data_IF_077988621971
#
_entry.id   IF_077988621971
#
_cell.length_a   1.000
_cell.length_b   1.000
_cell.length_c   1.000
_cell.angle_alpha   90.00
_cell.angle_beta   90.00
_cell.angle_gamma   90.00
#
_symmetry.space_group_name_H-M   'P 1'
#
loop_
_entity.id
_entity.type
_entity.pdbx_description
1 polymer ?
#
# COMPACT_ATOMS: atom_id res chain seq x y z
N UNK A 1 -55.47 87.95 -2.69
CA UNK A 1 -55.08 88.62 -4.38
C UNK A 1 -53.79 88.50 -4.00
N UNK A 2 -52.88 86.91 -4.12
CA UNK A 2 -51.43 86.76 -4.34
C UNK A 2 -51.51 85.78 -5.10
N UNK A 3 -51.00 85.67 -6.40
CA UNK A 3 -50.13 84.46 -6.76
C UNK A 3 -49.26 83.45 -6.79
N UNK A 4 -49.07 82.68 -6.42
CA UNK A 4 -47.96 81.66 -6.55
C UNK A 4 -47.49 80.66 -7.28
N UNK A 5 -46.27 81.10 -8.01
CA UNK A 5 -45.81 80.26 -8.90
C UNK A 5 -45.18 78.58 -8.79
N UNK A 6 -45.84 77.79 -9.85
CA UNK A 6 -45.48 76.65 -9.99
C UNK A 6 -43.78 76.46 -10.01
N UNK A 7 -43.21 75.61 -9.56
CA UNK A 7 -41.91 75.26 -9.60
C UNK A 7 -42.00 73.97 -10.41
N UNK A 8 -41.63 73.49 -11.46
CA UNK A 8 -41.15 72.00 -12.18
C UNK A 8 -39.96 71.78 -11.81
N UNK A 9 -39.64 70.47 -11.00
CA UNK A 9 -38.13 70.17 -10.75
C UNK A 9 -38.17 69.38 -11.50
N UNK A 10 -37.31 69.37 -13.15
CA UNK A 10 -36.85 67.62 -13.40
C UNK A 10 -35.53 66.98 -12.61
N UNK A 11 -35.97 65.68 -12.53
CA UNK A 11 -35.40 65.34 -11.98
C UNK A 11 -34.45 64.12 -12.78
N UNK A 12 -33.40 63.94 -12.69
CA UNK A 12 -32.35 63.53 -13.53
C UNK A 12 -31.71 61.90 -12.75
N UNK A 13 -32.72 60.88 -13.24
CA UNK A 13 -31.87 59.26 -12.96
C UNK A 13 -30.61 59.00 -13.41
N UNK A 14 -29.85 59.41 -12.39
CA UNK A 14 -28.21 58.87 -12.60
C UNK A 14 -28.45 57.17 -12.46
N UNK A 15 -28.33 56.51 -13.59
CA UNK A 15 -28.22 54.77 -13.45
C UNK A 15 -26.46 54.54 -13.11
N UNK A 16 -26.10 54.05 -11.55
CA UNK A 16 -25.22 53.51 -11.01
C UNK A 16 -25.52 52.14 -12.02
N UNK A 17 -24.08 52.14 -13.19
CA UNK A 17 -23.64 50.67 -13.32
C UNK A 17 -23.19 50.34 -12.20
N UNK A 18 -23.69 49.01 -11.23
CA UNK A 18 -23.06 48.06 -11.11
C UNK A 18 -21.99 47.17 -11.65
N UNK A 19 -20.39 47.53 -12.10
CA UNK A 19 -19.93 46.66 -12.53
C UNK A 19 -19.14 45.64 -11.85
N UNK A 20 -19.87 44.41 -11.51
CA UNK A 20 -19.39 43.16 -10.94
C UNK A 20 -17.95 43.12 -11.15
N UNK A 21 -16.92 43.25 -10.74
CA UNK A 21 -15.50 42.43 -10.97
C UNK A 21 -15.60 40.98 -10.84
N UNK A 22 -15.82 40.50 -11.85
CA UNK A 22 -15.18 38.90 -11.78
C UNK A 22 -13.39 38.78 -11.35
N UNK A 23 -13.95 38.56 -9.86
CA UNK A 23 -12.35 38.64 -9.14
C UNK A 23 -11.69 37.21 -10.00
N UNK A 24 -10.41 37.60 -10.66
CA UNK A 24 -9.48 36.40 -11.29
C UNK A 24 -9.47 35.51 -10.19
N UNK A 25 -10.05 34.06 -11.24
CA UNK A 25 -10.00 32.51 -10.38
C UNK A 25 -8.93 32.25 -9.78
N UNK A 26 -8.41 31.87 -8.41
CA UNK A 26 -6.96 32.26 -8.03
C UNK A 26 -6.39 30.98 -8.86
N UNK A 27 -5.38 31.04 -8.90
CA UNK A 27 -4.18 30.11 -9.67
C UNK A 27 -4.20 29.08 -8.83
N UNK A 28 -5.00 27.38 -9.36
CA UNK A 28 -4.75 26.70 -8.66
C UNK A 28 -3.25 26.41 -8.05
N UNK A 29 -3.33 25.95 -6.88
CA UNK A 29 -1.55 25.70 -6.26
C UNK A 29 -1.04 24.89 -7.21
N UNK A 30 0.42 24.37 -7.59
CA UNK A 30 0.51 23.15 -8.29
C UNK A 30 0.11 21.74 -7.52
N UNK A 31 0.36 21.93 -6.33
CA UNK A 31 -0.03 20.41 -6.05
C UNK A 31 -1.19 19.88 -6.06
N UNK A 32 -2.21 21.07 -6.06
CA UNK A 32 -3.59 20.96 -5.74
C UNK A 32 -3.74 20.36 -7.83
N UNK A 33 -2.87 20.51 -8.65
CA UNK A 33 -3.32 20.30 -10.06
C UNK A 33 -2.55 18.61 -9.68
N UNK A 34 -1.71 18.41 -9.36
CA UNK A 34 -0.94 16.61 -9.36
C UNK A 34 -2.29 15.80 -8.58
N UNK A 35 -2.42 16.21 -7.20
CA UNK A 35 -3.88 15.80 -7.10
C UNK A 35 -5.04 15.49 -7.91
N UNK A 36 -5.60 16.44 -8.43
CA UNK A 36 -6.62 16.17 -9.62
C UNK A 36 -5.81 15.22 -10.42
N UNK A 37 -4.72 15.44 -11.06
CA UNK A 37 -4.15 14.40 -12.07
C UNK A 37 -4.16 13.56 -11.84
N UNK A 38 -3.75 12.56 -10.75
CA UNK A 38 -3.81 11.42 -9.90
C UNK A 38 -5.18 11.23 -9.57
N UNK A 39 -5.95 11.56 -9.20
CA UNK A 39 -7.67 11.64 -9.29
C UNK A 39 -7.86 10.95 -10.74
N UNK A 40 -7.72 11.57 -11.37
CA UNK A 40 -7.73 11.51 -13.08
C UNK A 40 -7.38 10.10 -13.59
N UNK A 41 -5.97 9.49 -13.28
CA UNK A 41 -5.67 8.98 -13.70
C UNK A 41 -5.94 7.27 -12.59
N UNK A 42 -6.60 7.55 -11.45
CA UNK A 42 -7.48 6.92 -11.02
C UNK A 42 -8.96 6.69 -11.51
N UNK A 43 -9.75 7.46 -11.95
CA UNK A 43 -10.19 7.47 -12.72
C UNK A 43 -10.58 6.64 -13.85
N UNK A 44 -9.80 7.24 -14.66
CA UNK A 44 -9.20 6.73 -16.29
C UNK A 44 -9.13 5.12 -15.64
N UNK A 45 -8.55 4.15 -15.07
CA UNK A 45 -7.86 2.94 -14.54
C UNK A 45 -9.23 2.35 -13.80
N UNK A 46 -9.83 2.99 -13.13
CA UNK A 46 -11.68 2.58 -12.27
C UNK A 46 -12.14 2.19 -13.56
N UNK A 47 -12.43 2.94 -14.84
CA UNK A 47 -13.64 3.14 -15.46
C UNK A 47 -13.27 2.46 -16.49
N UNK A 48 -11.52 1.62 -17.10
CA UNK A 48 -11.72 0.54 -17.70
C UNK A 48 -11.62 -0.53 -16.84
N UNK A 49 -11.27 -0.67 -15.71
CA UNK A 49 -11.99 -2.03 -15.06
C UNK A 49 -13.63 -2.09 -15.15
N UNK A 50 -14.83 -0.99 -14.47
CA UNK A 50 -15.85 -1.05 -14.88
C UNK A 50 -16.12 -1.55 -16.45
N UNK A 51 -15.41 -1.24 -17.12
CA UNK A 51 -16.36 -1.07 -18.44
C UNK A 51 -15.81 -3.23 -18.96
N UNK A 52 -14.38 -3.46 -18.89
CA UNK A 52 -13.88 -4.61 -19.24
C UNK A 52 -13.77 -5.90 -18.21
N UNK A 53 -13.79 -5.89 -16.79
CA UNK A 53 -12.90 -6.60 -16.14
C UNK A 53 -14.25 -6.47 -14.78
N UNK A 54 -15.62 -5.86 -14.97
CA UNK A 54 -16.54 -5.95 -13.57
C UNK A 54 -17.03 -7.18 -13.42
N UNK A 55 -16.34 -7.50 -12.17
CA UNK A 55 -16.90 -8.51 -11.35
C UNK A 55 -15.04 -9.58 -11.37
N UNK A 56 -14.25 -9.11 -12.53
CA UNK A 56 -13.38 -9.81 -11.77
C UNK A 56 -12.16 -9.38 -11.07
N UNK A 57 -11.23 -10.33 -10.49
CA UNK A 57 -10.38 -9.40 -9.58
C UNK A 57 -9.55 -8.68 -10.47
N UNK A 58 -8.98 -8.82 -11.79
CA UNK A 58 -8.31 -7.88 -12.30
C UNK A 58 -8.63 -7.41 -13.78
N UNK A 59 -8.23 -5.93 -14.02
CA UNK A 59 -7.66 -5.35 -15.53
C UNK A 59 -7.01 -5.90 -16.15
N UNK A 60 -7.44 -6.75 -17.22
CA UNK A 60 -6.37 -6.75 -18.41
C UNK A 60 -6.34 -5.51 -18.96
N UNK A 61 -5.30 -4.49 -19.15
CA UNK A 61 -5.55 -2.97 -19.68
C UNK A 61 -4.91 -2.97 -21.07
N UNK A 62 -4.39 -4.29 -21.56
CA UNK A 62 -3.84 -4.46 -23.10
C UNK A 62 -4.99 -4.83 -24.44
N UNK A 63 -5.57 -5.95 -23.53
CA UNK A 63 -6.23 -7.31 -24.03
C UNK A 63 -7.83 -6.13 -23.87
N UNK A 64 -8.23 -5.38 -23.17
CA UNK A 64 -8.77 -4.77 -22.38
C UNK A 64 -10.33 -6.49 -22.09
N UNK A 65 -9.69 -7.31 -20.94
CA UNK A 65 -10.51 -8.39 -20.46
C UNK A 65 -10.19 -8.15 -18.79
N UNK A 66 -10.94 -8.89 -18.10
CA UNK A 66 -10.59 -9.46 -17.05
C UNK A 66 -9.94 -10.80 -16.59
N UNK A 67 -9.50 -10.76 -15.29
CA UNK A 67 -8.52 -12.15 -15.16
C UNK A 67 -8.96 -12.00 -13.55
N UNK A 68 -8.83 -13.37 -13.12
CA UNK A 68 -9.27 -13.86 -11.58
C UNK A 68 -7.88 -14.49 -11.02
N UNK A 69 -7.78 -14.52 -9.91
CA UNK A 69 -6.55 -15.31 -9.16
C UNK A 69 -6.56 -16.52 -9.25
N UNK A 70 -7.81 -16.90 -8.49
CA UNK A 70 -8.80 -18.43 -8.63
C UNK A 70 -9.46 -18.77 -9.01
N UNK A 71 -10.12 -19.79 -9.01
CA UNK A 71 -11.13 -20.25 -9.85
C UNK A 71 -12.69 -19.61 -9.91
N UNK A 72 -12.32 -18.69 -8.71
CA UNK A 72 -13.79 -17.71 -8.86
C UNK A 72 -12.98 -16.66 -8.04
N UNK A 73 -13.73 -15.00 -8.81
CA UNK A 73 -13.52 -14.09 -7.68
C UNK A 73 -13.94 -13.52 -7.04
N UNK A 74 -12.89 -13.11 -6.28
CA UNK A 74 -12.81 -12.67 -4.79
C UNK A 74 -13.15 -10.73 -5.02
N UNK A 75 -13.37 -10.30 -6.32
CA UNK A 75 -13.61 -8.59 -6.07
C UNK A 75 -11.94 -8.15 -5.80
N UNK A 76 -11.13 -8.39 -5.90
CA UNK A 76 -9.61 -7.68 -5.73
C UNK A 76 -9.74 -6.49 -5.89
N UNK A 77 -9.57 -6.65 -7.32
CA UNK A 77 -10.04 -4.51 -7.21
C UNK A 77 -10.56 -3.70 -6.50
N UNK A 78 -12.37 -4.11 -6.61
CA UNK A 78 -13.31 -3.28 -5.70
C UNK A 78 -13.08 -3.41 -4.25
N UNK A 79 -12.74 -4.34 -3.78
CA UNK A 79 -12.41 -4.15 -2.25
C UNK A 79 -10.97 -3.40 -2.20
N UNK A 80 -10.00 -3.50 -3.19
CA UNK A 80 -8.63 -2.93 -2.68
C UNK A 80 -8.82 -1.61 -3.11
N UNK A 81 -9.44 -1.29 -3.77
CA UNK A 81 -10.02 0.45 -4.58
C UNK A 81 -10.62 0.99 -3.61
N UNK A 82 -11.52 0.32 -3.16
CA UNK A 82 -12.88 1.12 -1.80
C UNK A 82 -12.73 2.29 -1.10
N UNK A 83 -11.72 2.28 -0.39
CA UNK A 83 -10.90 2.74 0.67
C UNK A 83 -10.38 4.39 0.20
N UNK A 84 -9.61 4.01 -1.39
CA UNK A 84 -8.72 4.46 -1.97
C UNK A 84 -10.21 6.03 -2.78
N UNK A 85 -11.16 5.38 -2.69
CA UNK A 85 -12.22 6.04 -3.87
C UNK A 85 -12.87 7.15 -2.51
N UNK A 86 -13.44 6.49 -1.41
CA UNK A 86 -13.94 7.02 -0.19
C UNK A 86 -12.45 8.21 0.37
N UNK A 87 -11.73 7.89 0.37
CA UNK A 87 -10.97 9.12 0.42
C UNK A 87 -11.08 10.12 -0.64
N UNK A 88 -10.63 9.89 -2.12
CA UNK A 88 -10.82 10.51 -2.92
C UNK A 88 -12.79 11.61 -3.03
N UNK A 89 -13.22 11.03 -2.40
CA UNK A 89 -14.22 11.54 -2.15
C UNK A 89 -14.96 11.40 -3.69
N UNK A 90 -14.82 9.80 -3.94
CA UNK A 90 -15.59 9.62 -5.32
C UNK A 90 -16.50 8.39 -4.48
N UNK A 91 -17.56 9.46 -4.60
CA UNK A 91 -19.07 8.95 -4.29
C UNK A 91 -19.65 7.99 -4.84
N UNK A 92 -19.96 8.04 -5.87
CA UNK A 92 -20.47 7.38 -7.17
C UNK A 92 -19.93 6.25 -7.59
N UNK A 93 -18.54 6.10 -7.34
CA UNK A 93 -17.68 4.75 -7.74
C UNK A 93 -17.87 3.97 -6.24
N UNK A 94 -17.56 4.29 -5.36
CA UNK A 94 -17.56 3.80 -4.27
C UNK A 94 -18.77 3.11 -3.47
N UNK A 95 -20.12 3.89 -4.24
CA UNK A 95 -21.57 3.15 -4.20
C UNK A 95 -21.73 1.91 -4.94
N UNK A 96 -21.21 2.26 -6.61
CA UNK A 96 -20.88 1.11 -6.83
C UNK A 96 -20.13 -0.28 -6.61
N UNK A 97 -19.00 0.00 -6.25
CA UNK A 97 -17.87 -1.06 -6.12
C UNK A 97 -18.46 -1.49 -4.44
N UNK A 98 -19.06 -0.80 -3.27
CA UNK A 98 -20.14 -1.18 -2.53
C UNK A 98 -21.02 -2.02 -2.63
N UNK A 99 -21.72 -2.18 -3.69
CA UNK A 99 -23.41 -2.80 -4.18
C UNK A 99 -22.55 -4.02 -4.39
N UNK A 100 -21.51 -3.95 -5.55
CA UNK A 100 -21.08 -5.36 -5.75
C UNK A 100 -20.55 -6.16 -4.54
N UNK A 101 -19.36 -5.94 -4.17
CA UNK A 101 -18.85 -6.30 -2.62
C UNK A 101 -20.15 -6.93 -2.26
N UNK A 102 -20.72 -6.27 -1.56
CA UNK A 102 -21.99 -6.74 -0.46
C UNK A 102 -23.52 -7.11 -1.06
N UNK A 103 -23.13 -7.42 -2.39
CA UNK A 103 -24.23 -8.16 -3.08
C UNK A 103 -23.75 -9.62 -3.36
N UNK A 104 -22.33 -10.00 -3.56
CA UNK A 104 -21.93 -10.70 -4.67
C UNK A 104 -20.40 -11.45 -3.66
N UNK A 105 -19.58 -10.73 -3.05
CA UNK A 105 -18.67 -11.15 -2.57
C UNK A 105 -19.03 -12.11 -1.21
N UNK A 106 -18.11 -13.79 -1.53
CA UNK A 106 -18.64 -14.57 -0.66
C UNK A 106 -16.79 -15.59 -0.46
N UNK A 107 -16.94 -15.60 0.79
CA UNK A 107 -15.90 -16.64 0.77
C UNK A 107 -15.46 -18.11 0.94
N UNK A 108 -16.93 -18.41 1.01
CA UNK A 108 -17.38 -20.29 0.98
C UNK A 108 -16.63 -20.79 -0.39
N UNK A 109 -15.34 -21.06 -0.71
CA UNK A 109 -15.10 -21.46 -1.83
C UNK A 109 -14.66 -22.28 -1.65
N UNK A 110 -14.64 -23.88 -2.43
CA UNK A 110 -13.82 -24.72 -2.07
C UNK A 110 -12.75 -25.09 -2.80
N UNK A 111 -11.80 -24.41 -2.84
CA UNK A 111 -10.29 -24.19 -3.26
C UNK A 111 -8.98 -23.40 -2.81
N UNK A 112 -8.10 -23.95 -2.62
CA UNK A 112 -6.99 -23.46 -1.53
C UNK A 112 -6.80 -21.55 -2.29
N UNK A 113 -6.59 -21.13 -0.94
CA UNK A 113 -6.42 -19.43 -1.37
C UNK A 113 -4.90 -19.45 -0.10
N UNK A 114 -4.60 -18.40 -1.33
CA UNK A 114 -3.06 -18.12 -0.27
C UNK A 114 -3.24 -17.18 0.69
N UNK A 115 -2.91 -17.42 2.29
CA UNK A 115 -3.44 -16.56 3.42
C UNK A 115 -2.97 -15.37 3.08
N UNK A 116 -1.58 -14.92 2.77
CA UNK A 116 -1.05 -13.85 2.54
C UNK A 116 -2.08 -12.79 1.84
N UNK A 117 -1.69 -13.01 0.78
CA UNK A 117 -2.42 -12.36 0.01
C UNK A 117 -3.98 -11.92 0.04
N UNK A 118 -4.70 -12.95 0.36
CA UNK A 118 -6.03 -12.81 0.52
C UNK A 118 -6.12 -12.07 2.07
N UNK A 119 -5.05 -12.18 2.99
CA UNK A 119 -5.32 -11.34 4.34
C UNK A 119 -4.93 -9.85 3.90
N UNK A 120 -4.16 -9.64 3.19
CA UNK A 120 -3.48 -8.28 3.13
C UNK A 120 -4.77 -7.70 2.44
N UNK A 121 -4.74 -8.13 1.20
CA UNK A 121 -5.85 -7.75 0.43
C UNK A 121 -7.88 -7.32 0.88
N UNK A 122 -8.26 -8.41 0.59
CA UNK A 122 -9.52 -8.78 1.24
C UNK A 122 -9.83 -8.74 2.82
N UNK A 123 -8.87 -9.46 3.82
CA UNK A 123 -9.37 -8.98 5.24
C UNK A 123 -8.58 -7.66 5.70
N UNK A 124 -8.20 -6.75 5.20
CA UNK A 124 -7.25 -5.61 5.47
C UNK A 124 -8.50 -4.47 5.02
N UNK A 125 -8.87 -4.55 3.26
CA UNK A 125 -9.57 -3.77 2.35
C UNK A 125 -11.04 -3.69 3.58
N UNK A 126 -11.67 -5.16 3.61
CA UNK A 126 -12.88 -4.92 4.32
C UNK A 126 -12.61 -4.27 5.65
N UNK A 127 -11.69 -4.56 6.24
CA UNK A 127 -11.57 -3.87 7.66
C UNK A 127 -11.43 -2.13 8.07
N UNK A 128 -10.99 -1.84 6.68
CA UNK A 128 -11.00 -0.46 6.12
C UNK A 128 -11.95 0.24 5.85
N UNK A 129 -12.83 -0.35 4.62
CA UNK A 129 -13.87 0.02 4.27
C UNK A 129 -15.02 -0.14 5.39
N UNK A 130 -15.24 -1.04 6.44
CA UNK A 130 -15.68 -0.82 7.75
C UNK A 130 -15.73 0.73 8.55
N UNK A 131 -14.55 0.68 8.76
CA UNK A 131 -13.88 2.03 9.34
C UNK A 131 -14.05 2.88 9.06
N UNK A 132 -14.02 3.81 7.61
CA UNK A 132 -14.48 4.55 6.95
C UNK A 132 -16.02 4.84 6.56
N UNK A 133 -16.52 3.66 6.50
CA UNK A 133 -17.98 3.78 5.75
C UNK A 133 -19.55 3.44 7.22
N UNK A 134 -18.48 3.12 8.04
CA UNK A 134 -19.21 2.14 9.78
C UNK A 134 -20.58 1.24 9.06
N UNK A 135 -20.62 0.58 7.36
CA UNK A 135 -21.68 -0.36 7.30
C UNK A 135 -21.28 -1.77 7.70
N UNK A 136 -22.06 -2.23 8.93
CA UNK A 136 -21.96 -3.33 9.17
C UNK A 136 -21.36 -4.66 8.80
N UNK A 137 -22.15 -5.16 7.58
CA UNK A 137 -21.59 -5.85 6.45
C UNK A 137 -20.27 -5.84 5.97
N UNK A 138 -19.75 -5.11 5.98
CA UNK A 138 -18.13 -5.41 5.77
C UNK A 138 -17.50 -6.11 6.72
N UNK A 139 -18.07 -5.54 7.89
CA UNK A 139 -17.19 -6.13 9.61
C UNK A 139 -17.44 -7.77 9.19
N UNK A 140 -18.79 -7.95 9.31
CA UNK A 140 -19.53 -9.50 8.84
C UNK A 140 -18.54 -10.38 7.76
N UNK A 141 -18.43 -9.80 6.50
CA UNK A 141 -17.76 -10.20 5.65
C UNK A 141 -16.20 -10.26 6.05
N UNK A 142 -15.82 -9.29 6.58
CA UNK A 142 -14.57 -9.66 7.36
C UNK A 142 -14.53 -10.80 8.46
N UNK A 143 -15.07 -10.64 9.38
CA UNK A 143 -15.31 -12.22 10.30
C UNK A 143 -15.35 -13.23 9.88
N UNK A 144 -15.96 -13.38 8.84
CA UNK A 144 -16.48 -15.02 7.99
C UNK A 144 -14.79 -15.29 7.37
N UNK A 145 -14.44 -14.24 6.60
CA UNK A 145 -12.92 -14.50 5.81
C UNK A 145 -11.53 -15.28 7.07
N UNK A 146 -11.79 -14.35 8.09
CA UNK A 146 -11.17 -14.28 8.81
C UNK A 146 -10.75 -15.76 9.69
N UNK A 147 -12.39 -15.82 10.19
CA UNK A 147 -12.37 -17.22 10.49
C UNK A 147 -12.43 -18.65 9.97
N UNK A 148 -12.41 -18.42 8.75
CA UNK A 148 -12.15 -19.32 7.57
C UNK A 148 -10.15 -19.43 7.34
N UNK A 149 -9.74 -18.44 7.61
CA UNK A 149 -8.24 -18.25 7.87
C UNK A 149 -7.80 -18.66 8.62
N UNK A 150 -8.04 -19.00 10.12
CA UNK A 150 -7.57 -19.17 11.26
C UNK A 150 -7.29 -20.75 11.24
N UNK A 151 -7.61 -21.79 10.28
CA UNK A 151 -7.42 -23.46 10.26
C UNK A 151 -5.78 -23.62 9.95
N UNK A 152 -5.17 -22.42 9.00
CA UNK A 152 -3.76 -21.99 8.46
C UNK A 152 -3.11 -22.07 9.84
N UNK A 153 -3.04 -21.11 11.15
CA UNK A 153 -2.27 -21.58 12.31
C UNK A 153 -2.18 -22.55 13.12
N UNK A 154 -2.75 -23.34 12.49
CA UNK A 154 -2.65 -25.17 13.33
C UNK A 154 -1.23 -25.41 12.81
N UNK A 155 -0.19 -25.05 12.22
CA UNK A 155 1.11 -25.73 12.74
C UNK A 155 1.29 -26.12 13.63
N UNK A 156 2.70 -27.27 13.83
CA UNK A 156 3.19 -27.62 15.34
C UNK A 156 3.98 -26.70 16.12
N UNK A 157 4.58 -25.44 15.20
CA UNK A 157 4.60 -24.23 15.17
C UNK A 157 4.49 -22.68 15.82
N UNK A 158 2.82 -23.18 15.55
CA UNK A 158 1.51 -21.42 15.39
C UNK A 158 2.50 -20.68 14.10
N UNK A 159 2.94 -21.06 13.69
CA UNK A 159 3.50 -20.37 11.88
C UNK A 159 2.15 -20.74 10.77
N UNK A 160 1.61 -19.67 9.95
CA UNK A 160 0.61 -20.06 9.33
C UNK A 160 1.41 -21.06 8.41
N UNK A 161 0.69 -22.10 7.78
CA UNK A 161 0.62 -23.00 6.18
C UNK A 161 0.24 -21.66 5.27
N UNK A 162 1.23 -21.87 4.22
CA UNK A 162 0.51 -20.62 2.95
C UNK A 162 -0.41 -20.85 2.68
N UNK A 163 -0.80 -21.76 2.07
CA UNK A 163 -2.27 -22.13 1.60
C UNK A 163 -3.45 -22.59 2.86
N UNK A 164 -5.02 -22.21 2.59
CA UNK A 164 -6.17 -22.96 3.33
C UNK A 164 -7.58 -22.96 2.31
N UNK A 165 -7.73 -23.81 2.18
CA UNK A 165 -9.12 -23.89 1.55
C UNK A 165 -10.05 -23.49 2.21
N UNK A 166 -10.74 -22.41 2.03
CA UNK A 166 -12.11 -21.02 2.53
C UNK A 166 -13.02 -22.62 3.12
N UNK A 167 -13.52 -23.34 2.01
CA UNK A 167 -14.72 -23.98 2.56
C UNK A 167 -14.14 -25.33 3.75
N UNK A 168 -13.69 -26.02 3.58
CA UNK A 168 -13.04 -27.61 4.45
C UNK A 168 -12.35 -27.12 5.29
N UNK A 169 -11.45 -25.73 5.58
CA UNK A 169 -10.26 -25.71 6.20
C UNK A 169 -8.78 -26.67 6.13
N UNK A 170 -8.52 -27.21 5.08
CA UNK A 170 -7.58 -28.09 4.60
C UNK A 170 -6.32 -26.94 4.22
N UNK A 171 -5.14 -27.28 5.00
CA UNK A 171 -4.03 -26.42 4.90
C UNK A 171 -3.02 -27.28 3.86
N UNK A 172 -1.86 -26.53 3.31
CA UNK A 172 -0.69 -26.83 2.51
C UNK A 172 0.12 -25.74 2.35
N UNK A 173 1.56 -25.90 1.38
CA UNK A 173 2.40 -25.40 1.49
C UNK A 173 2.96 -25.36 2.90
N UNK A 174 3.62 -26.11 3.56
CA UNK A 174 4.66 -26.31 4.67
C UNK A 174 5.57 -25.22 4.71
N UNK A 175 6.22 -24.68 3.04
CA UNK A 175 7.49 -24.43 3.66
C UNK A 175 6.91 -22.46 3.14
N UNK A 176 6.97 -21.79 4.09
CA UNK A 176 6.61 -20.42 3.62
C UNK A 176 7.51 -19.29 3.88
N UNK A 177 7.55 -18.46 3.95
CA UNK A 177 8.57 -17.35 3.79
C UNK A 177 8.22 -16.43 5.68
N UNK A 178 9.15 -15.47 5.71
CA UNK A 178 8.91 -14.01 7.20
C UNK A 178 7.54 -13.59 6.49
N UNK A 179 7.45 -12.78 5.42
CA UNK A 179 5.89 -11.88 5.19
C UNK A 179 4.50 -12.58 5.49
N UNK A 180 4.75 -14.06 4.69
CA UNK A 180 3.38 -14.31 4.40
C UNK A 180 3.31 -15.72 6.09
N UNK A 181 4.23 -15.32 7.45
CA UNK A 181 3.77 -15.46 8.39
C UNK A 181 3.91 -14.37 9.12
N UNK A 182 4.73 -13.02 8.97
CA UNK A 182 4.65 -12.01 9.83
C UNK A 182 3.33 -10.99 9.81
N UNK A 183 3.28 -10.80 8.22
CA UNK A 183 2.28 -10.02 7.79
C UNK A 183 0.67 -10.13 7.59
N UNK A 184 0.19 -10.62 8.59
CA UNK A 184 -1.02 -11.30 8.98
C UNK A 184 -1.31 -10.36 10.50
N UNK A 185 -0.88 -9.44 11.25
CA UNK A 185 -1.04 -9.26 12.71
C UNK A 185 -2.01 -8.09 12.33
N UNK A 186 -1.65 -7.06 11.79
CA UNK A 186 -2.13 -5.86 12.04
C UNK A 186 -3.90 -6.45 11.35
N UNK A 187 -4.09 -7.08 10.59
CA UNK A 187 -5.03 -7.51 9.95
C UNK A 187 -6.17 -8.44 10.54
N UNK A 188 -5.30 -9.38 11.42
CA UNK A 188 -6.12 -10.60 12.21
C UNK A 188 -6.11 -9.51 13.56
N UNK A 189 -5.26 -8.70 14.13
CA UNK A 189 -5.58 -7.74 15.63
C UNK A 189 -6.38 -6.96 15.43
N UNK A 190 -7.06 -6.20 14.28
CA UNK A 190 -7.65 -5.08 14.37
C UNK A 190 -8.99 -5.81 14.26
N UNK A 191 -8.94 -7.47 13.24
CA UNK A 191 -10.41 -7.91 13.64
C UNK A 191 -10.75 -8.39 14.71
N UNK A 192 -9.53 -8.76 15.62
CA UNK A 192 -10.14 -9.49 17.24
C UNK A 192 -10.41 -8.23 18.09
N UNK A 193 -9.72 -7.14 17.73
CA UNK A 193 -10.32 -5.90 18.58
C UNK A 193 -11.49 -5.57 18.09
N UNK A 194 -11.90 -5.82 16.80
CA UNK A 194 -13.65 -5.06 16.75
C UNK A 194 -14.32 -5.92 16.62
N UNK A 195 -14.64 -6.80 16.53
CA UNK A 195 -15.00 -8.11 17.18
C UNK A 195 -14.82 -8.46 18.42
N UNK A 196 -14.53 -8.22 19.47
CA UNK A 196 -14.05 -8.50 20.84
C UNK A 196 -13.85 -10.54 20.82
N UNK A 197 -13.27 -10.96 20.08
CA UNK A 197 -12.78 -12.03 19.30
C UNK A 197 -11.11 -12.18 19.67
N UNK A 198 -10.77 -12.83 20.66
CA UNK A 198 -8.90 -12.71 21.15
C UNK A 198 -8.55 -13.62 19.99
N UNK A 199 -9.03 -14.26 19.61
CA UNK A 199 -8.54 -15.90 18.69
C UNK A 199 -7.51 -15.59 17.83
N UNK A 200 -8.05 -13.97 16.96
CA UNK A 200 -7.75 -13.33 15.96
C UNK A 200 -6.24 -12.68 16.27
N UNK A 201 -6.41 -12.44 16.81
CA UNK A 201 -4.99 -11.62 17.69
C UNK A 201 -4.06 -12.46 18.18
N UNK A 202 -4.09 -12.84 18.95
CA UNK A 202 -3.80 -14.40 19.61
C UNK A 202 -2.67 -15.55 18.66
N UNK A 203 -3.63 -15.51 17.42
CA UNK A 203 -2.97 -16.18 16.21
C UNK A 203 -2.20 -15.90 15.37
N UNK A 204 -2.19 -14.62 15.07
CA UNK A 204 -1.11 -14.28 14.57
C UNK A 204 -0.10 -13.26 15.62
N UNK A 205 -0.30 -13.06 16.25
CA UNK A 205 0.79 -12.89 17.61
C UNK A 205 1.71 -13.87 17.82
N UNK A 206 1.02 -15.12 17.81
CA UNK A 206 2.11 -16.68 18.28
C UNK A 206 2.85 -16.60 16.81
N UNK A 207 2.29 -16.38 15.69
CA UNK A 207 2.91 -16.48 14.33
C UNK A 207 4.47 -16.01 14.71
N UNK A 208 4.01 -14.17 15.09
CA UNK A 208 5.41 -13.34 14.89
C UNK A 208 6.11 -13.51 15.63
N UNK A 209 5.68 -14.01 17.27
CA UNK A 209 6.43 -14.34 18.46
C UNK A 209 7.42 -15.86 17.86
N UNK A 210 7.10 -16.92 17.33
CA UNK A 210 7.48 -18.09 16.74
C UNK A 210 8.52 -17.74 15.87
N UNK A 211 8.36 -17.02 14.79
CA UNK A 211 9.43 -16.89 13.79
C UNK A 211 10.53 -15.49 14.06
N UNK A 212 10.28 -14.79 15.27
CA UNK A 212 10.88 -14.12 15.90
C UNK A 212 12.30 -14.74 16.76
N UNK A 213 11.72 -15.93 17.14
CA UNK A 213 12.65 -16.43 18.16
C UNK A 213 13.01 -17.91 17.47
N UNK A 214 13.36 -17.55 15.94
CA UNK A 214 14.06 -18.48 15.19
C UNK A 214 15.32 -17.49 14.24
N UNK A 215 15.29 -16.30 14.72
CA UNK A 215 16.75 -15.25 13.81
C UNK A 215 17.99 -16.14 14.40
N UNK A 216 18.73 -15.75 13.31
CA UNK A 216 20.05 -15.76 14.06
C UNK A 216 20.68 -15.52 14.60
N UNK A 217 22.09 -15.70 15.51
CA UNK A 217 22.54 -15.21 16.73
C UNK A 217 22.86 -13.44 15.83
N UNK A 218 22.76 -13.49 14.45
CA UNK A 218 23.41 -11.88 14.35
C UNK A 218 21.68 -10.89 14.17
N UNK A 219 21.10 -11.56 14.66
CA UNK A 219 19.56 -10.99 14.97
C UNK A 219 18.64 -10.86 13.21
N UNK A 220 18.97 -11.35 12.39
CA UNK A 220 18.69 -11.70 11.01
C UNK A 220 17.86 -12.90 10.83
N UNK A 221 16.80 -12.92 10.03
CA UNK A 221 15.53 -13.96 9.28
C UNK A 221 16.44 -14.95 8.26
N UNK A 222 16.23 -15.98 7.68
CA UNK A 222 16.29 -16.05 6.45
C UNK A 222 15.24 -16.05 5.49
N UNK A 223 15.00 -16.39 4.18
CA UNK A 223 14.08 -16.02 3.29
C UNK A 223 12.86 -16.90 3.34
N UNK A 224 12.96 -18.23 3.63
CA UNK A 224 12.20 -19.28 3.39
C UNK A 224 12.22 -19.86 4.92
N UNK A 225 10.81 -20.62 5.25
CA UNK A 225 11.11 -21.60 6.75
C UNK A 225 10.37 -23.02 6.19
N UNK A 226 10.50 -23.77 6.83
CA UNK A 226 9.28 -24.80 7.00
C UNK A 226 9.00 -24.53 8.36
N UNK A 227 6.90 -24.21 8.39
CA UNK A 227 6.55 -23.74 9.32
C UNK A 227 6.19 -24.58 10.11
N UNK A 228 5.79 -26.30 10.25
CA UNK A 228 6.10 -27.79 10.95
C UNK A 228 7.23 -27.72 11.56
N UNK A 229 8.48 -27.32 11.37
CA UNK A 229 9.90 -27.77 11.95
C UNK A 229 10.37 -26.75 12.48
N UNK A 230 9.93 -25.48 12.04
CA UNK A 230 10.25 -24.34 11.99
C UNK A 230 12.03 -24.18 11.93
N UNK A 231 12.38 -24.94 10.60
CA UNK A 231 13.79 -24.59 9.96
C UNK A 231 13.45 -24.35 9.19
N UNK A 232 14.84 -23.23 8.77
CA UNK A 232 15.27 -22.14 7.84
C UNK A 232 15.77 -23.41 6.79
N UNK A 233 14.75 -22.93 5.28
CA UNK A 233 15.11 -23.93 4.09
C UNK A 233 16.15 -22.83 3.10
N UNK A 234 16.24 -21.39 3.48
CA UNK A 234 16.83 -20.16 2.96
C UNK A 234 17.25 -19.66 4.10
N UNK A 235 18.62 -19.56 3.96
CA UNK A 235 18.96 -18.38 4.79
C UNK A 235 19.40 -17.20 4.26
N UNK A 236 18.89 -16.53 2.90
CA UNK A 236 19.59 -15.26 2.77
C UNK A 236 18.65 -14.56 3.24
N UNK A 237 19.18 -13.32 3.60
CA UNK A 237 18.08 -12.67 4.47
C UNK A 237 18.87 -10.73 3.69
N UNK A 238 17.76 -10.44 3.45
CA UNK A 238 17.44 -9.17 3.13
C UNK A 238 16.11 -8.35 3.29
N UNK A 239 15.60 -6.70 2.42
CA UNK A 239 14.87 -6.32 2.98
C UNK A 239 13.68 -6.48 2.29
N UNK A 240 13.77 -7.81 0.83
CA UNK A 240 13.06 -7.48 -0.42
C UNK A 240 12.50 -8.31 -0.34
N UNK A 241 11.01 -8.45 -1.38
CA UNK A 241 9.68 -9.83 -1.16
C UNK A 241 10.24 -11.30 -0.68
N UNK A 242 9.29 -11.80 0.58
CA UNK A 242 9.06 -12.80 0.62
C UNK A 242 9.56 -12.23 2.40
N UNK A 243 10.61 -11.37 2.80
CA UNK A 243 10.84 -10.55 4.22
C UNK A 243 10.10 -9.48 4.47
N UNK A 244 9.88 -8.46 3.57
CA UNK A 244 9.98 -6.94 3.68
C UNK A 244 9.07 -6.92 4.44
N UNK A 245 7.59 -7.43 4.47
CA UNK A 245 6.49 -6.81 5.19
C UNK A 245 6.55 -7.16 6.55
N UNK A 246 6.94 -8.12 6.90
CA UNK A 246 7.82 -9.07 8.27
C UNK A 246 7.80 -7.29 9.37
N UNK A 247 8.96 -6.79 8.79
CA UNK A 247 9.99 -5.92 9.52
C UNK A 247 8.69 -4.67 9.62
N UNK A 248 8.27 -4.35 8.72
CA UNK A 248 7.43 -3.34 8.58
C UNK A 248 5.97 -3.45 9.85
N UNK A 249 5.31 -4.93 9.79
CA UNK A 249 4.63 -5.20 10.49
C UNK A 249 5.02 -5.16 12.27
N UNK A 250 5.99 -5.12 12.10
CA UNK A 250 7.18 -5.28 13.70
C UNK A 250 6.43 -3.88 14.30
N UNK A 251 7.01 -2.85 12.92
CA UNK A 251 6.65 -1.65 13.72
C UNK A 251 5.56 -0.90 13.85
N UNK A 252 4.60 -1.47 12.59
CA UNK A 252 3.07 -1.10 12.33
C UNK A 252 2.12 -1.58 13.33
N UNK A 253 2.59 -2.71 13.80
CA UNK A 253 1.62 -3.50 15.37
C UNK A 253 2.43 -2.77 16.59
N UNK A 254 3.18 -2.36 16.85
CA UNK A 254 3.40 -1.52 17.94
C UNK A 254 2.90 -0.24 17.85
N UNK A 255 2.99 0.45 16.95
CA UNK A 255 2.14 1.76 16.43
C UNK A 255 0.53 1.64 16.39
N UNK A 256 0.20 0.41 16.24
CA UNK A 256 -1.14 0.38 15.77
C UNK A 256 -1.96 0.03 17.30
N UNK A 257 -1.61 -1.19 18.14
CA UNK A 257 -2.23 -1.84 19.26
C UNK A 257 -1.27 -1.06 20.90
N UNK A 258 0.08 -0.54 20.58
CA UNK A 258 0.58 -0.17 21.70
C UNK A 258 1.41 -1.75 22.75
N UNK A 259 1.27 -3.21 21.79
CA UNK A 259 1.90 -4.05 22.54
C UNK A 259 3.69 -4.18 22.47
N UNK A 260 4.10 -4.04 23.37
CA UNK A 260 5.47 -3.85 23.68
C UNK A 260 6.28 -5.27 23.27
N UNK A 261 5.67 -6.16 22.92
CA UNK A 261 6.72 -7.16 22.54
C UNK A 261 7.06 -6.65 21.18
N UNK A 262 6.22 -6.20 20.50
CA UNK A 262 6.35 -5.58 18.63
C UNK A 262 7.49 -4.31 18.84
N UNK A 263 7.50 -3.45 19.53
CA UNK A 263 8.63 -2.53 19.98
C UNK A 263 9.99 -3.05 20.37
N UNK A 264 9.91 -4.32 21.35
CA UNK A 264 11.44 -4.94 21.19
C UNK A 264 11.62 -5.29 20.29
N UNK A 265 10.76 -6.31 19.34
CA UNK A 265 11.04 -7.28 18.04
C UNK A 265 11.49 -6.04 17.20
N UNK A 266 11.15 -5.01 16.88
CA UNK A 266 11.66 -4.16 15.53
C UNK A 266 12.85 -3.23 16.26
N UNK A 267 12.76 -3.05 17.47
CA UNK A 267 14.38 -2.64 17.85
C UNK A 267 15.34 -3.54 17.81
N UNK A 268 15.21 -4.35 17.99
CA UNK A 268 16.11 -5.59 17.46
C UNK A 268 16.46 -6.05 16.23
N UNK A 269 15.50 -5.73 15.44
CA UNK A 269 15.05 -6.27 14.37
C UNK A 269 16.23 -5.38 13.36
N UNK A 270 15.92 -3.92 13.77
CA UNK A 270 16.21 -2.53 12.72
C UNK A 270 17.64 -2.35 13.06
N UNK A 271 18.08 -2.84 14.25
CA UNK A 271 19.51 -3.03 14.95
C UNK A 271 20.40 -4.08 14.22
N UNK A 272 19.67 -4.83 14.05
CA UNK A 272 20.44 -6.13 13.20
C UNK A 272 20.11 -5.91 11.66
N UNK A 273 19.44 -5.17 10.94
CA UNK A 273 19.30 -4.93 9.01
C UNK A 273 20.21 -3.84 9.37
N UNK A 274 20.05 -2.52 10.26
CA UNK A 274 21.42 -1.67 10.06
C UNK A 274 22.95 -1.93 9.73
N UNK A 275 23.24 -2.83 10.37
CA UNK A 275 24.63 -3.23 11.07
C UNK A 275 24.81 -4.40 10.16
N UNK A 276 24.23 -5.40 9.86
CA UNK A 276 23.98 -6.57 8.40
C UNK A 276 24.10 -6.17 6.69
N UNK A 277 22.88 -5.72 6.73
CA UNK A 277 22.31 -5.72 5.19
C UNK A 277 22.62 -3.91 4.85
N UNK A 278 22.14 -2.41 5.35
CA UNK A 278 23.17 -1.84 5.32
C UNK A 278 24.72 -1.38 4.76
N UNK A 279 24.68 -0.70 3.44
CA UNK A 279 26.01 -0.57 2.64
C UNK A 279 25.84 1.01 1.49
N UNK A 280 26.89 1.09 2.60
CA UNK A 280 27.38 2.86 1.98
C UNK A 280 28.39 2.41 0.84
N UNK A 281 28.10 2.87 -0.61
CA UNK A 281 28.69 2.96 -1.62
C UNK A 281 28.64 4.59 -2.17
N UNK A 282 29.62 4.68 -3.11
CA UNK A 282 29.56 5.60 -3.98
C UNK A 282 28.32 6.46 -4.71
N UNK A 283 27.36 5.07 -4.61
CA UNK A 283 26.21 5.54 -5.58
C UNK A 283 24.95 5.32 -4.46
N UNK A 284 25.08 5.50 -3.17
CA UNK A 284 23.98 5.98 -2.18
C UNK A 284 24.06 4.91 -0.85
N UNK A 285 23.47 5.12 -0.10
CA UNK A 285 22.83 4.31 0.70
C UNK A 285 21.87 2.97 0.35
N UNK A 286 22.21 1.71 0.65
CA UNK A 286 21.45 0.60 -0.17
C UNK A 286 21.62 -0.63 1.13
N UNK A 287 20.19 -1.27 0.92
CA UNK A 287 20.26 -2.60 1.73
C UNK A 287 20.44 -3.59 0.84
N UNK A 288 21.69 -3.94 1.24
CA UNK A 288 21.81 -5.19 0.12
C UNK A 288 21.57 -7.08 0.97
N UNK A 289 21.67 -7.99 0.40
CA UNK A 289 21.48 -9.48 0.74
C UNK A 289 22.70 -9.65 1.44
N UNK A 290 22.31 -10.72 2.83
CA UNK A 290 23.63 -11.17 3.37
C UNK A 290 23.07 -12.99 4.12
N UNK A 291 23.82 -13.54 4.39
CA UNK A 291 23.61 -14.90 4.86
C UNK A 291 23.40 -14.51 6.65
N UNK A 292 22.08 -14.58 6.78
CA UNK A 292 21.88 -14.57 8.52
C UNK A 292 22.30 -15.23 9.49
N UNK A 293 22.94 -16.09 9.02
CA UNK A 293 24.05 -17.12 10.35
C UNK A 293 25.14 -15.90 10.64
N UNK A 294 26.41 -15.53 9.35
CA UNK A 294 26.99 -14.64 9.54
C UNK A 294 27.36 -13.41 9.24
N UNK A 295 26.17 -12.62 8.97
CA UNK A 295 26.21 -11.65 8.00
C UNK A 295 26.62 -11.13 7.41
N UNK A 296 26.92 -12.21 6.07
CA UNK A 296 28.11 -11.56 5.15
C UNK A 296 27.44 -11.24 4.24
N UNK A 297 27.66 -10.24 3.38
CA UNK A 297 27.43 -9.62 1.97
C UNK A 297 27.18 -10.83 1.00
N UNK A 298 26.13 -11.29 0.42
CA UNK A 298 25.58 -12.12 -0.56
C UNK A 298 25.39 -11.39 -1.76
N UNK A 299 24.56 -10.82 -2.02
CA UNK A 299 24.33 -9.89 -2.97
C UNK A 299 24.15 -8.11 -3.19
N UNK A 300 24.63 -7.61 -3.66
CA UNK A 300 24.18 -6.31 -3.89
C UNK A 300 23.37 -5.33 -4.77
N UNK A 301 21.78 -6.18 -4.63
CA UNK A 301 21.27 -6.47 -5.16
C UNK A 301 19.92 -5.38 -4.33
N UNK A 302 19.02 -4.29 -4.87
CA UNK A 302 17.96 -3.53 -4.75
C UNK A 302 16.93 -3.49 -5.75
N UNK A 303 15.69 -3.70 -4.90
CA UNK A 303 14.53 -3.65 -5.61
C UNK A 303 13.33 -2.97 -5.60
N UNK A 304 12.22 -2.73 -6.42
CA UNK A 304 11.06 -1.70 -6.23
C UNK A 304 10.92 -2.04 -4.75
N UNK A 305 10.64 -3.31 -4.45
CA UNK A 305 9.95 -3.51 -3.65
C UNK A 305 11.04 -3.42 -1.60
N UNK A 306 11.99 -2.94 -2.26
CA UNK A 306 12.79 -2.34 -1.20
C UNK A 306 12.60 -0.96 -0.83
N UNK A 307 12.02 -0.54 -1.50
CA UNK A 307 11.90 1.00 -1.93
C UNK A 307 11.00 1.51 -0.12
N UNK A 308 10.00 0.59 -0.05
CA UNK A 308 9.52 0.98 0.96
C UNK A 308 9.97 0.87 2.50
N UNK A 309 10.99 0.40 2.48
CA UNK A 309 12.05 0.12 4.26
C UNK A 309 12.50 2.00 4.34
N UNK A 310 12.55 2.98 3.35
CA UNK A 310 12.52 4.42 3.72
C UNK A 310 11.10 5.08 4.31
N UNK A 311 10.29 4.32 3.83
CA UNK A 311 8.79 4.85 5.07
C UNK A 311 8.62 4.55 6.45
N UNK A 312 9.08 3.16 6.20
CA UNK A 312 9.27 2.17 7.52
C UNK A 312 10.30 3.31 8.24
N UNK A 313 11.69 3.13 7.95
CA UNK A 313 12.48 3.96 8.79
C UNK A 313 12.36 5.35 9.23
N UNK A 314 11.70 6.37 8.36
CA UNK A 314 11.51 7.69 8.65
C UNK A 314 10.63 7.15 9.75
N UNK A 315 9.00 5.95 9.73
CA UNK A 315 7.87 6.33 10.53
C UNK A 315 8.56 5.74 11.86
N UNK A 316 10.07 5.20 11.85
CA UNK A 316 10.13 4.74 13.75
C UNK A 316 10.98 5.97 13.75
N UNK A 317 11.34 7.17 13.79
CA UNK A 317 12.30 8.25 13.75
C UNK A 317 13.40 8.36 12.42
N UNK A 318 14.24 7.33 12.57
CA UNK A 318 15.97 7.45 11.43
C UNK A 318 14.81 8.40 10.23
N UNK A 319 15.01 9.72 10.52
CA UNK A 319 14.38 10.34 9.26
C UNK A 319 16.06 10.73 8.18
N UNK A 320 17.23 10.65 9.01
CA UNK A 320 18.03 10.84 8.24
C UNK A 320 18.58 9.57 7.30
N UNK A 321 18.61 8.52 7.70
CA UNK A 321 18.80 7.57 6.83
C UNK A 321 17.78 6.96 6.26
N UNK A 322 16.58 7.24 6.49
CA UNK A 322 15.22 7.28 5.44
C UNK A 322 15.82 7.91 4.13
N UNK A 323 15.85 9.11 4.22
CA UNK A 323 16.14 10.21 3.42
C UNK A 323 17.44 9.74 2.48
N UNK A 324 18.36 9.49 3.25
CA UNK A 324 19.63 8.81 2.28
C UNK A 324 19.37 7.90 1.46
N UNK A 325 18.39 7.04 2.18
CA UNK A 325 17.59 6.35 1.11
C UNK A 325 17.24 6.21 -0.44
N UNK A 326 16.13 7.13 0.18
CA UNK A 326 15.20 7.64 -0.82
C UNK A 326 15.88 8.67 -1.59
N UNK A 327 16.65 9.08 -1.46
CA UNK A 327 17.95 9.73 -2.57
C UNK A 327 18.85 8.43 -3.67
N UNK A 328 18.77 7.00 -2.77
CA UNK A 328 19.15 6.32 -3.08
C UNK A 328 18.05 4.97 -4.40
N UNK A 329 16.92 5.30 -3.96
CA UNK A 329 15.41 4.91 -4.38
C UNK A 329 15.23 5.54 -5.46
N UNK A 330 15.09 7.18 -5.62
CA UNK A 330 15.25 8.23 -6.55
C UNK A 330 16.07 8.23 -7.73
N UNK A 331 17.57 8.01 -7.26
CA UNK A 331 18.36 7.09 -8.02
C UNK A 331 18.33 6.38 -9.15
N UNK A 332 17.29 4.99 -8.55
CA UNK A 332 17.53 3.83 -9.49
C UNK A 332 16.02 4.24 -10.19
N UNK A 333 15.31 4.94 -9.82
CA UNK A 333 14.11 5.13 -10.57
C UNK A 333 14.24 6.21 -11.70
N UNK A 334 15.27 7.18 -11.52
CA UNK A 334 15.83 8.19 -12.80
C UNK A 334 16.67 7.77 -13.60
N UNK A 335 17.59 6.24 -13.40
CA UNK A 335 18.46 6.01 -14.15
C UNK A 335 17.71 5.05 -15.55
N UNK A 336 16.30 4.49 -15.27
CA UNK A 336 15.70 4.12 -16.59
C UNK A 336 14.53 4.76 -16.82
N UNK A 337 13.77 6.50 -15.81
CA UNK A 337 12.58 6.76 -16.17
C UNK A 337 11.63 6.41 -15.95
N UNK A 338 11.69 5.48 -14.94
CA UNK A 338 11.02 4.31 -14.21
C UNK A 338 11.53 3.48 -13.43
N UNK A 339 11.73 2.82 -12.23
CA UNK A 339 12.18 1.86 -11.28
C UNK A 339 12.11 0.55 -12.03
N UNK A 340 13.25 -0.20 -12.51
CA UNK A 340 13.16 -1.67 -12.59
C UNK A 340 12.72 -2.55 -10.94
N UNK A 341 12.03 -3.73 -11.47
CA UNK A 341 12.11 -4.68 -10.17
C UNK A 341 12.98 -4.92 -9.31
N UNK A 342 14.46 -4.69 -9.92
CA UNK A 342 15.93 -5.07 -9.25
C UNK A 342 16.31 -4.37 -9.83
N UNK A 343 17.69 -4.12 -9.05
CA UNK A 343 19.20 -3.72 -9.76
C UNK A 343 20.16 -4.07 -8.96
N UNK A 344 21.45 -4.55 -9.64
CA UNK A 344 22.68 -3.93 -8.67
C UNK A 344 23.30 -2.56 -8.48
N UNK A 345 23.24 -2.62 -7.13
CA UNK A 345 23.23 -1.13 -6.67
C UNK A 345 24.89 -0.28 -6.79
N UNK A 346 25.85 -1.42 -7.10
CA UNK A 346 27.08 -1.66 -7.38
C UNK A 346 27.60 -0.84 -8.90
N UNK A 347 26.89 -1.80 -9.76
CA UNK A 347 26.84 -1.60 -11.41
C UNK A 347 25.43 -0.28 -12.02
N UNK A 348 24.85 -0.03 -11.42
CA UNK A 348 23.29 0.39 -11.55
C UNK A 348 23.16 -0.12 -12.78
N UNK A 349 22.96 -1.38 -12.89
CA UNK A 349 22.34 -2.47 -14.25
C UNK A 349 21.07 -3.31 -13.39
N UNK A 350 20.47 -3.15 -14.55
CA UNK A 350 19.33 -3.66 -14.05
C UNK A 350 19.48 -5.36 -14.01
N UNK A 351 18.96 -6.21 -13.08
CA UNK A 351 18.71 -7.73 -12.79
C UNK A 351 17.33 -8.17 -13.18
N UNK A 352 16.26 -7.80 -12.94
CA UNK A 352 14.92 -8.01 -13.38
C UNK A 352 14.45 -6.41 -13.94
N UNK A 353 14.05 -5.95 -15.21
CA UNK A 353 13.98 -5.31 -15.53
C UNK A 353 12.68 -4.40 -16.04
N UNK A 354 11.79 -5.44 -15.31
CA UNK A 354 10.23 -5.10 -15.32
C UNK A 354 9.62 -4.06 -13.93
N UNK A 355 8.58 -3.72 -14.65
CA UNK A 355 7.74 -2.87 -13.69
C UNK A 355 6.14 -3.03 -13.29
N UNK A 356 6.39 -3.29 -12.12
CA UNK A 356 4.49 -4.13 -11.99
C UNK A 356 3.63 -2.67 -11.61
N UNK A 357 3.81 -1.47 -11.53
CA UNK A 357 3.10 -0.28 -11.19
C UNK A 357 3.05 -0.15 -9.45
N UNK A 358 4.53 -0.43 -8.97
CA UNK A 358 5.18 -0.84 -7.61
C UNK A 358 4.96 0.58 -7.05
N UNK A 359 3.87 0.68 -5.82
CA UNK A 359 3.91 1.77 -4.81
C UNK A 359 4.93 1.86 -4.18
N UNK A 360 5.92 1.78 -3.60
CA UNK A 360 6.60 1.49 -2.69
C UNK A 360 7.77 2.65 -2.68
N UNK A 361 8.30 3.41 -3.48
CA UNK A 361 8.68 4.55 -3.74
C UNK A 361 8.27 5.53 -3.57
N UNK A 362 7.05 5.62 -3.90
CA UNK A 362 5.84 6.89 -3.72
C UNK A 362 5.12 6.50 -2.37
N UNK A 363 5.46 5.33 -1.81
CA UNK A 363 5.00 5.44 -0.39
C UNK A 363 5.64 6.42 0.59
N UNK A 364 6.89 5.90 0.29
CA UNK A 364 8.71 6.38 0.94
C UNK A 364 8.54 7.85 0.82
N UNK A 365 8.31 8.15 -0.20
CA UNK A 365 8.19 9.79 -0.76
C UNK A 365 7.16 10.34 0.14
N UNK A 366 5.83 9.78 0.05
CA UNK A 366 4.76 10.35 0.67
C UNK A 366 5.21 10.26 2.50
N UNK A 367 5.30 9.39 2.87
CA UNK A 367 6.06 9.04 4.89
C UNK A 367 7.13 10.38 4.92
N UNK A 368 8.09 10.43 4.25
CA UNK A 368 8.84 11.32 4.05
C UNK A 368 8.69 12.78 4.49
N UNK A 369 7.55 13.34 3.75
CA UNK A 369 6.96 14.01 3.21
C UNK A 369 6.66 14.72 4.36
N UNK A 370 5.38 13.58 4.54
CA UNK A 370 4.43 13.96 6.22
C UNK A 370 5.25 14.05 7.52
N UNK A 371 5.89 13.31 7.53
CA UNK A 371 7.31 13.77 9.02
C UNK A 371 8.25 14.45 9.06
N UNK A 372 8.52 14.62 7.98
CA UNK A 372 9.76 15.88 7.69
C UNK A 372 9.49 17.09 7.19
N UNK A 373 8.20 17.53 6.54
CA UNK A 373 8.19 18.69 6.08
C UNK A 373 8.75 18.80 4.66
N UNK A 374 9.83 18.50 4.14
CA UNK A 374 10.70 18.52 3.39
C UNK A 374 10.41 18.63 2.48
N UNK A 375 10.30 19.56 1.02
CA UNK A 375 9.63 19.80 -0.48
C UNK A 375 10.18 18.79 -0.84
N UNK A 376 11.67 18.53 -1.23
CA UNK A 376 11.97 17.62 -1.98
C UNK A 376 11.25 16.32 -2.57
N UNK A 377 10.79 15.73 -1.17
CA UNK A 377 10.42 14.62 -1.20
C UNK A 377 9.25 14.34 -1.76
N UNK A 378 8.23 15.49 -1.86
CA UNK A 378 7.03 15.60 -3.23
C UNK A 378 7.54 16.55 -4.62
N UNK A 379 9.11 17.18 -4.84
CA UNK A 379 9.58 16.81 -6.22
C UNK A 379 10.33 15.52 -6.82
N UNK A 380 10.71 14.76 -6.15
CA UNK A 380 11.18 13.47 -6.15
C UNK A 380 9.71 12.60 -6.71
N UNK A 381 8.62 12.78 -5.81
CA UNK A 381 7.41 12.10 -6.09
C UNK A 381 6.67 12.57 -7.52
N UNK A 382 6.55 13.63 -7.38
CA UNK A 382 6.53 14.36 -8.96
C UNK A 382 7.19 13.73 -10.52
N UNK A 383 8.35 14.00 -10.47
CA UNK A 383 8.73 12.97 -10.94
C UNK A 383 8.85 11.32 -11.33
N UNK A 384 8.35 10.89 -10.42
CA UNK A 384 7.94 9.60 -10.53
C UNK A 384 6.44 9.24 -10.86
N UNK A 385 5.45 10.20 -10.23
CA UNK A 385 4.25 10.08 -10.85
C UNK A 385 4.04 10.81 -12.52
N UNK A 386 4.83 11.25 -12.96
CA UNK A 386 4.76 12.10 -14.20
C UNK A 386 5.44 10.63 -15.27
N UNK A 387 6.35 10.28 -15.06
CA UNK A 387 7.19 8.62 -15.70
C UNK A 387 6.09 7.83 -15.18
N UNK A 388 5.49 7.67 -14.39
CA UNK A 388 4.57 6.60 -14.07
C UNK A 388 3.30 6.66 -14.99
N UNK A 389 2.99 7.61 -14.93
CA UNK A 389 1.66 7.95 -16.35
C UNK A 389 2.12 8.16 -17.38
N UNK A 390 3.11 8.75 -17.86
CA UNK A 390 3.58 8.69 -19.13
C UNK A 390 3.73 7.21 -20.01
N UNK A 391 4.63 6.75 -19.01
CA UNK A 391 5.56 4.94 -19.75
C UNK A 391 4.63 3.82 -19.60
N UNK A 392 3.10 3.97 -18.59
CA UNK A 392 2.17 2.69 -18.49
C UNK A 392 1.19 3.11 -19.21
N UNK A 393 0.60 4.22 -19.16
CA UNK A 393 -0.86 4.51 -19.50
C UNK A 393 -1.38 3.90 -21.60
N UNK A 394 -2.72 3.33 -20.89
CA UNK A 394 -3.21 2.58 -21.75
C UNK A 394 -4.51 3.38 -22.23
N UNK A 395 -5.38 2.48 -23.45
CA UNK A 395 -6.42 3.51 -23.53
C UNK A 395 -7.78 2.72 -22.43
N UNK A 396 -7.79 1.70 -21.82
CA UNK A 396 -8.32 1.01 -20.72
C UNK A 396 -7.84 1.39 -19.30
N UNK A 397 -6.55 1.95 -19.16
CA UNK A 397 -6.24 1.95 -17.89
C UNK A 397 -4.64 2.22 -17.74
N UNK A 398 -3.80 1.56 -17.31
CA UNK A 398 -2.72 1.32 -17.18
C UNK A 398 -1.87 0.07 -17.15
N UNK A 399 -0.41 -0.12 -17.86
CA UNK A 399 -0.45 -1.37 -17.63
C UNK A 399 1.24 -1.83 -17.03
N UNK A 400 1.96 -2.92 -16.41
CA UNK A 400 3.06 -3.10 -16.22
C UNK A 400 3.76 -3.31 -17.39
N UNK A 401 4.92 -3.18 -17.03
CA UNK A 401 6.26 -3.01 -18.33
C UNK A 401 6.93 -4.45 -18.42
N UNK A 402 7.43 -4.96 -19.13
CA UNK A 402 8.15 -6.43 -19.16
C UNK A 402 9.94 -5.48 -19.34
N UNK A 403 10.09 -4.26 -19.32
CA UNK A 403 11.50 -4.01 -19.18
C UNK A 403 11.42 -2.14 -19.16
N UNK A 404 11.42 -1.58 -18.21
CA UNK A 404 11.97 -0.06 -17.87
C UNK A 404 12.74 0.11 -18.94
N UNK A 405 13.82 -0.39 -20.03
CA UNK A 405 14.61 -0.44 -20.83
C UNK A 405 13.64 -0.03 -22.13
N UNK A 406 13.08 -1.09 -22.53
CA UNK A 406 12.13 -0.85 -23.62
C UNK A 406 10.71 0.13 -23.92
N UNK A 407 10.31 -0.40 -22.80
CA UNK A 407 9.04 0.16 -22.01
C UNK A 407 8.12 -0.64 -22.99
N UNK A 408 8.42 -1.85 -23.11
CA UNK A 408 7.39 -2.90 -23.18
C UNK A 408 6.62 -3.05 -22.27
N UNK A 409 5.28 -2.80 -22.71
CA UNK A 409 4.25 -3.54 -21.89
C UNK A 409 3.56 -5.29 -21.70
N UNK A 410 3.41 -4.84 -20.84
CA UNK A 410 3.18 -6.07 -19.98
C UNK A 410 1.39 -6.03 -19.69
N UNK A 411 0.48 -7.21 -20.21
CA UNK A 411 -1.06 -6.95 -19.82
C UNK A 411 -1.52 -7.36 -18.74
N UNK A 412 -1.25 -6.06 -17.64
CA UNK A 412 -1.67 -6.37 -16.14
C UNK A 412 -1.63 -5.25 -15.80
N UNK A 413 -2.58 -5.00 -14.95
CA UNK A 413 -3.10 -3.98 -13.84
C UNK A 413 -3.43 -5.12 -12.37
N UNK A 414 -2.35 -4.73 -11.45
CA UNK A 414 -2.42 -5.32 -10.25
C UNK A 414 -3.87 -4.22 -9.75
N UNK A 415 -4.38 -4.82 -8.31
CA UNK A 415 -5.47 -4.49 -7.53
C UNK A 415 -4.96 -3.30 -6.98
N UNK A 416 -3.44 -3.17 -6.24
CA UNK A 416 -2.39 -2.57 -5.29
C UNK A 416 -2.59 -1.26 -6.03
N UNK A 417 -2.78 -1.34 -7.82
CA UNK A 417 -2.53 -0.17 -8.38
C UNK A 417 -3.14 1.29 -7.69
N UNK A 418 -4.35 0.64 -7.72
CA UNK A 418 -5.87 1.83 -7.63
C UNK A 418 -5.64 1.45 -5.87
N UNK A 419 -5.11 0.38 -5.31
CA UNK A 419 -5.19 0.75 -3.55
C UNK A 419 -4.05 1.21 -2.68
N UNK A 420 -3.15 1.02 -3.33
CA UNK A 420 -1.66 1.83 -3.48
C UNK A 420 -0.95 2.81 -3.92
N UNK A 421 -0.85 2.57 -5.18
CA UNK A 421 0.29 3.35 -5.65
C UNK A 421 -0.21 4.89 -6.14
N UNK A 422 -1.92 4.44 -6.63
CA UNK A 422 -2.41 6.07 -6.71
C UNK A 422 -2.90 6.80 -5.45
N UNK A 423 -3.25 5.81 -4.69
CA UNK A 423 -3.68 6.48 -3.28
C UNK A 423 -2.33 7.03 -2.86
N UNK A 424 -1.05 6.49 -2.60
CA UNK A 424 -0.06 7.37 -1.56
C UNK A 424 0.61 8.41 -2.82
N UNK A 425 0.06 8.89 -4.30
CA UNK A 425 0.55 9.61 -5.37
C UNK A 425 -0.11 10.33 -5.20
N UNK A 426 -1.45 10.13 -4.79
CA UNK A 426 -2.78 11.13 -4.26
C UNK A 426 -2.49 11.94 -3.47
N UNK A 427 -2.24 11.41 -1.84
CA UNK A 427 -2.18 12.20 -0.54
C UNK A 427 -0.79 12.16 -0.76
N UNK A 428 0.40 12.16 -1.55
CA UNK A 428 1.45 12.97 -1.62
C UNK A 428 1.28 14.49 -1.92
N UNK A 429 0.19 14.65 -2.81
CA UNK A 429 0.04 16.50 -3.17
C UNK A 429 -1.40 16.80 -2.65
N UNK A 430 -1.89 15.89 -1.86
CA UNK A 430 -3.29 16.27 -1.23
C UNK A 430 -3.01 16.87 -0.01
N UNK A 431 -3.96 18.10 0.38
CA UNK A 431 -3.57 18.62 1.97
C UNK A 431 -3.45 17.75 2.95
N UNK A 432 -2.83 17.95 3.81
CA UNK A 432 -2.46 16.85 4.74
C UNK A 432 -3.90 16.84 5.70
N UNK A 433 -4.89 17.53 5.57
CA UNK A 433 -6.29 17.41 6.45
C UNK A 433 -7.12 16.36 5.65
N UNK A 434 -6.49 15.58 4.72
CA UNK A 434 -7.53 14.54 3.78
C UNK A 434 -7.12 13.55 5.07
N UNK A 435 -6.29 13.10 5.54
CA UNK A 435 -6.34 12.28 6.15
C UNK A 435 -5.12 12.56 7.38
N UNK A 436 -6.06 12.60 8.46
CA UNK A 436 -5.04 12.40 9.75
C UNK A 436 -4.10 10.81 9.79
N UNK A 437 -3.07 11.16 9.33
CA UNK A 437 -1.39 10.51 9.41
C UNK A 437 -0.73 9.77 10.43
N UNK A 438 -1.31 10.51 11.49
CA UNK A 438 -1.22 10.06 13.03
C UNK A 438 -1.98 9.13 13.51
N UNK A 439 -2.92 9.04 12.89
CA UNK A 439 -4.35 8.45 13.41
C UNK A 439 -5.05 7.19 12.50
N UNK A 440 -3.74 6.85 11.66
CA UNK A 440 -4.19 5.34 11.19
C UNK A 440 -2.77 5.08 10.99
N UNK A 441 -2.46 3.47 10.57
CA UNK A 441 -1.68 3.03 10.58
C UNK A 441 -2.20 1.93 9.04
N UNK A 442 -1.68 2.57 8.38
CA UNK A 442 -1.21 1.84 7.06
C UNK A 442 -1.08 0.32 7.00
N UNK A 443 -1.88 -0.42 6.75
CA UNK A 443 -1.40 -2.16 6.44
C UNK A 443 -0.22 -1.94 5.22
N UNK A 444 0.27 -3.39 4.76
CA UNK A 444 0.84 -3.18 3.28
C UNK A 444 0.37 -3.41 2.05
N UNK A 445 -0.89 -3.41 1.92
CA UNK A 445 -1.59 -3.01 1.15
C UNK A 445 -2.08 -1.18 1.23
N UNK A 446 -1.76 -0.77 1.75
CA UNK A 446 -1.92 0.74 1.73
C UNK A 446 -3.73 0.71 2.41
N UNK A 447 -4.22 0.18 3.08
CA UNK A 447 -5.38 0.19 4.00
C UNK A 447 -5.30 0.57 5.25
N UNK A 448 -5.91 1.92 5.84
CA UNK A 448 -5.80 2.73 6.97
C UNK A 448 -6.38 2.03 7.64
N UNK A 449 -5.91 1.44 8.43
CA UNK A 449 -6.36 1.01 9.89
C UNK A 449 -6.35 2.39 11.06
N UNK A 450 -7.61 1.98 12.16
CA UNK A 450 -7.43 2.96 13.27
C UNK A 450 -7.91 2.21 14.47
N UNK A 451 -7.04 2.81 15.17
CA UNK A 451 -7.37 2.39 17.01
C UNK A 451 -8.70 3.05 17.50
N UNK A 452 -9.62 2.06 16.81
CA UNK A 452 -11.30 2.40 17.21
C UNK A 452 -11.67 2.13 18.45
N UNK A 453 -10.71 1.09 19.26
CA UNK A 453 -10.91 0.09 20.37
C UNK A 453 -10.28 0.69 21.70
N UNK A 454 -11.26 0.85 23.36
CA UNK A 454 -10.25 1.23 24.33
C UNK A 454 -9.50 -0.25 24.54
#
# INVERSE_FOLDING_TARGET
MTRFPVRTSLGVAALAACSVALAPAAAQEPADREAAAVKQAFLHAWQGYERYAWGHDELLPVSRGGRDWYPASFLMTPVDAYDTMVLMGLSGEAARAKSLILDSLSFDRDFPVQVFEITIRELGGLLSAYQLDGDPRFLSLARDLGTRLLPAFGSATGMPYRFVNLHTGAVSGPVSNPAEVGTLMLEFGTLGKLTGDPRYYDAAKRAVVALFARRAPTGLVGSAIDVRSGAWTDRDSHVSGGIDSYYEYLLKAWLLFGDPDFERMWDSSVAAINRHLADQRPTGLWYGHADMETGARTLTHFGALDAFFAAVLAKSGDTVRAGRLMESIYRMWTAFGIEPEELDYVTLREVAPGYELRPEALESAYYLWRITGEARYREMGQVMVDSLLHYTATDAGFSALRSVVTKERRDRMESYFLAETLKYAWLLFSPPAVLDFDAVVFNTEAHPLRRTWH
#
